data_IF_936595445900
#
_entry.id   IF_936595445900
#
_cell.length_a   1.000
_cell.length_b   1.000
_cell.length_c   1.000
_cell.angle_alpha   90.00
_cell.angle_beta   90.00
_cell.angle_gamma   90.00
#
_symmetry.space_group_name_H-M   'P 1'
#
loop_
_entity.id
_entity.type
_entity.pdbx_description
1 polymer ?
#
# COMPACT_ATOMS: atom_id res chain seq x y z
N UNK A 1 -20.72 -29.80 -11.87
CA UNK A 1 -20.04 -29.34 -13.35
C UNK A 1 -18.98 -29.12 -13.60
N UNK A 2 -17.98 -30.24 -14.16
CA UNK A 2 -16.75 -29.97 -14.11
C UNK A 2 -16.22 -29.79 -15.64
N UNK A 3 -16.50 -28.48 -15.95
CA UNK A 3 -16.04 -27.90 -17.36
C UNK A 3 -14.63 -26.83 -17.45
N UNK A 4 -13.65 -27.67 -17.83
CA UNK A 4 -12.36 -26.75 -17.75
C UNK A 4 -12.61 -25.35 -18.65
N UNK A 5 -12.40 -24.52 -18.23
CA UNK A 5 -12.24 -23.30 -18.47
C UNK A 5 -10.82 -22.85 -18.95
N UNK A 6 -9.68 -23.02 -18.41
CA UNK A 6 -8.23 -23.03 -19.01
C UNK A 6 -8.00 -24.34 -19.68
N UNK A 7 -7.18 -24.26 -20.04
CA UNK A 7 -6.05 -25.31 -21.02
C UNK A 7 -4.44 -24.99 -20.43
N UNK A 8 -3.86 -26.03 -20.33
CA UNK A 8 -2.41 -25.55 -20.22
C UNK A 8 -1.68 -25.86 -21.42
N UNK A 9 -0.73 -24.76 -21.52
CA UNK A 9 0.14 -25.06 -22.63
C UNK A 9 1.45 -24.75 -22.05
N UNK A 10 2.71 -25.54 -23.15
CA UNK A 10 3.69 -24.59 -22.48
C UNK A 10 4.22 -23.61 -22.47
N UNK A 11 3.50 -22.15 -22.89
CA UNK A 11 4.12 -21.49 -22.14
C UNK A 11 3.12 -20.55 -21.42
N UNK A 12 2.26 -21.32 -21.08
CA UNK A 12 1.24 -20.55 -19.57
C UNK A 12 -0.44 -21.21 -20.35
N UNK A 13 -1.19 -20.83 -19.23
CA UNK A 13 -2.68 -21.06 -19.79
C UNK A 13 -3.28 -20.12 -20.53
N UNK A 14 -4.01 -20.92 -21.01
CA UNK A 14 -5.31 -20.10 -22.19
C UNK A 14 -6.57 -20.91 -22.04
N UNK A 15 -7.48 -19.66 -21.89
CA UNK A 15 -8.73 -20.18 -22.17
C UNK A 15 -9.36 -21.20 -22.91
N UNK A 16 -10.29 -21.79 -22.32
CA UNK A 16 -10.94 -22.80 -23.89
C UNK A 16 -12.34 -22.21 -24.13
N UNK A 17 -12.77 -22.55 -24.83
CA UNK A 17 -14.31 -22.10 -25.81
C UNK A 17 -15.00 -21.57 -24.73
N UNK A 18 -15.64 -22.79 -23.71
CA UNK A 18 -16.02 -22.19 -22.60
C UNK A 18 -15.57 -21.68 -21.42
N UNK A 19 -14.62 -21.44 -21.42
CA UNK A 19 -13.98 -20.10 -20.49
C UNK A 19 -13.80 -18.83 -21.36
N UNK A 20 -13.65 -18.63 -22.42
CA UNK A 20 -14.11 -17.30 -23.21
C UNK A 20 -15.32 -17.28 -23.56
N UNK A 21 -16.67 -18.00 -23.37
CA UNK A 21 -17.79 -17.63 -23.36
C UNK A 21 -18.39 -17.26 -21.62
N UNK A 22 -17.75 -17.59 -21.10
CA UNK A 22 -18.11 -17.40 -19.59
C UNK A 22 -16.70 -15.72 -19.15
N UNK A 23 -15.91 -15.82 -19.66
CA UNK A 23 -14.99 -14.54 -19.29
C UNK A 23 -15.93 -13.27 -18.93
N UNK A 24 -16.65 -12.62 -19.54
CA UNK A 24 -17.49 -11.66 -19.82
C UNK A 24 -18.44 -11.68 -18.73
N UNK A 25 -19.25 -12.60 -18.27
CA UNK A 25 -19.90 -13.12 -16.74
C UNK A 25 -18.90 -13.04 -15.50
N UNK A 26 -17.80 -13.63 -15.56
CA UNK A 26 -16.85 -13.77 -14.55
C UNK A 26 -16.50 -11.90 -14.78
N UNK A 27 -15.81 -11.44 -15.79
CA UNK A 27 -15.49 -9.31 -15.67
C UNK A 27 -16.76 -8.94 -14.86
N UNK A 28 -18.25 -8.87 -15.49
CA UNK A 28 -19.05 -8.40 -14.36
C UNK A 28 -19.44 -8.93 -13.23
N UNK A 29 -19.33 -10.05 -12.89
CA UNK A 29 -18.91 -10.83 -11.13
C UNK A 29 -17.95 -9.73 -10.57
N UNK A 30 -17.36 -10.01 -11.38
CA UNK A 30 -15.32 -9.28 -10.22
C UNK A 30 -15.56 -7.52 -10.01
N UNK A 31 -16.68 -7.17 -11.11
CA UNK A 31 -16.76 -5.96 -11.11
C UNK A 31 -17.98 -5.55 -10.12
N UNK A 32 -19.26 -6.58 -10.00
CA UNK A 32 -20.05 -6.45 -8.67
C UNK A 32 -19.44 -6.10 -7.68
N UNK A 33 -18.48 -7.87 -7.36
CA UNK A 33 -17.99 -7.92 -6.16
C UNK A 33 -17.02 -6.59 -5.53
N UNK A 34 -16.25 -6.00 -6.48
CA UNK A 34 -15.26 -4.73 -5.82
C UNK A 34 -16.54 -3.33 -5.94
N UNK A 35 -17.83 -3.32 -6.75
CA UNK A 35 -18.75 -2.35 -6.48
C UNK A 35 -19.51 -2.54 -4.71
N UNK A 36 -19.56 -3.38 -4.60
CA UNK A 36 -20.44 -4.31 -3.42
C UNK A 36 -19.12 -4.30 -2.26
N UNK A 37 -17.60 -4.36 -2.23
CA UNK A 37 -17.20 -3.78 -1.45
C UNK A 37 -16.88 -2.63 -1.24
N UNK A 38 -16.87 -1.77 -2.12
CA UNK A 38 -17.13 -0.19 -2.18
C UNK A 38 -17.61 0.21 -1.36
N UNK A 39 -19.14 -0.51 -1.66
CA UNK A 39 -20.52 -0.09 -1.31
C UNK A 39 -20.50 -0.48 0.10
N UNK A 40 -19.60 -1.30 0.70
CA UNK A 40 -19.72 -1.54 1.87
C UNK A 40 -18.71 -0.65 2.63
N UNK A 41 -17.54 -0.03 2.42
CA UNK A 41 -16.69 0.90 2.68
C UNK A 41 -17.48 2.20 2.73
N UNK A 42 -18.22 2.33 1.67
CA UNK A 42 -19.01 3.81 1.79
C UNK A 42 -20.35 3.83 3.03
N UNK A 43 -20.87 2.42 3.32
CA UNK A 43 -21.58 2.27 4.51
C UNK A 43 -20.16 2.73 6.09
N UNK A 44 -19.62 3.39 5.77
CA UNK A 44 -19.21 4.09 7.15
C UNK A 44 -18.47 3.57 8.28
N UNK A 45 -18.28 2.30 8.33
CA UNK A 45 -17.42 1.33 9.24
C UNK A 45 -15.79 1.76 8.92
N UNK A 46 -14.73 2.88 9.37
CA UNK A 46 -13.86 3.20 9.75
C UNK A 46 -13.52 1.79 10.77
N UNK A 47 -12.77 1.07 10.63
CA UNK A 47 -11.84 -0.27 11.36
C UNK A 47 -10.72 -0.63 10.96
N UNK A 48 -9.68 -1.21 11.70
CA UNK A 48 -8.34 -1.91 11.37
C UNK A 48 -7.14 -1.47 11.83
N UNK A 49 -6.33 -1.96 11.07
CA UNK A 49 -4.90 -1.38 11.74
C UNK A 49 -4.20 -0.28 10.60
N UNK A 50 -4.44 1.06 11.32
CA UNK A 50 -3.63 2.24 10.41
C UNK A 50 -1.71 2.01 11.22
N UNK A 51 -0.81 1.67 10.13
CA UNK A 51 0.75 2.00 10.77
C UNK A 51 1.21 3.25 9.99
N UNK A 52 1.76 3.92 10.99
CA UNK A 52 2.06 5.52 10.69
C UNK A 52 3.48 5.40 10.72
N UNK A 53 4.68 5.74 9.66
CA UNK A 53 5.82 5.83 9.79
C UNK A 53 6.00 7.54 9.69
N UNK A 54 6.70 8.26 11.14
CA UNK A 54 6.65 9.71 10.86
C UNK A 54 7.65 10.09 11.52
N UNK A 55 8.43 11.31 11.82
CA UNK A 55 9.74 11.74 13.07
C UNK A 55 8.64 11.75 14.30
N UNK A 56 9.99 11.67 15.51
CA UNK A 56 9.25 11.71 16.89
C UNK A 56 8.50 13.16 17.47
N UNK A 57 8.92 14.52 16.76
CA UNK A 57 8.33 15.48 16.97
C UNK A 57 7.25 15.81 16.24
N UNK A 58 6.82 15.21 15.07
CA UNK A 58 5.61 14.94 14.65
C UNK A 58 4.80 14.05 15.34
N UNK A 59 5.19 12.92 15.54
CA UNK A 59 4.53 11.76 16.31
C UNK A 59 4.11 12.70 17.68
N UNK A 60 5.10 12.91 18.47
CA UNK A 60 4.44 13.97 19.70
C UNK A 60 3.78 15.06 19.86
N UNK A 61 4.06 16.12 19.18
CA UNK A 61 3.67 17.43 18.99
C UNK A 61 2.32 17.10 18.11
N UNK A 62 2.27 16.17 17.29
CA UNK A 62 0.90 16.73 16.16
C UNK A 62 0.00 15.54 16.01
N UNK A 63 0.63 14.24 15.81
CA UNK A 63 -0.39 13.12 15.41
C UNK A 63 -1.10 12.80 16.86
N UNK A 64 -0.27 12.62 17.97
CA UNK A 64 -0.86 11.85 19.22
C UNK A 64 -2.20 12.51 19.73
N UNK A 65 -1.55 14.15 19.91
CA UNK A 65 -2.85 14.81 20.52
C UNK A 65 -3.93 14.33 19.44
N UNK A 66 -4.29 14.93 17.78
CA UNK A 66 -5.35 14.76 17.00
C UNK A 66 -5.87 13.32 17.07
N UNK A 67 -4.99 12.18 17.47
CA UNK A 67 -5.13 10.80 17.01
C UNK A 67 -6.94 10.25 18.50
N UNK A 68 -6.27 11.28 19.47
CA UNK A 68 -7.30 11.00 20.37
C UNK A 68 -8.94 11.11 20.00
N UNK A 69 -9.26 12.19 19.46
CA UNK A 69 -10.39 12.75 18.76
C UNK A 69 -10.95 11.39 17.54
N UNK A 70 -10.16 11.20 16.98
CA UNK A 70 -10.49 9.89 15.75
C UNK A 70 -10.54 9.22 15.89
N UNK A 71 -9.49 8.31 17.78
CA UNK A 71 -10.36 6.80 18.50
C UNK A 71 -11.38 7.23 19.07
N UNK A 72 -11.58 8.48 19.70
CA UNK A 72 -12.72 8.44 20.42
C UNK A 72 -14.23 7.99 19.50
N UNK A 73 -13.87 8.62 18.28
CA UNK A 73 -15.24 8.67 16.40
C UNK A 73 -15.17 7.32 16.52
N UNK A 74 -13.81 6.69 15.79
CA UNK A 74 -13.96 5.54 15.44
C UNK A 74 -13.33 3.85 16.74
N UNK A 75 -13.87 3.92 17.22
CA UNK A 75 -13.59 2.84 18.30
C UNK A 75 -12.68 1.46 18.14
N UNK A 76 -13.26 1.15 16.54
CA UNK A 76 -12.42 -0.53 15.93
C UNK A 76 -10.84 0.04 15.31
N UNK A 77 -11.06 1.40 14.79
CA UNK A 77 -9.77 2.13 14.18
C UNK A 77 -8.20 1.60 15.17
N UNK A 78 -7.60 1.06 15.17
CA UNK A 78 -5.90 1.07 15.70
C UNK A 78 -5.12 1.56 15.08
N UNK A 79 -4.30 2.41 15.88
CA UNK A 79 -3.42 3.27 15.17
C UNK A 79 -1.84 2.69 15.79
N UNK A 80 -1.42 2.11 14.61
CA UNK A 80 0.11 2.36 15.17
C UNK A 80 1.21 3.32 14.83
N UNK A 81 1.94 4.00 15.49
CA UNK A 81 2.75 4.94 15.21
C UNK A 81 3.65 4.65 15.47
N UNK A 82 4.96 4.47 13.98
CA UNK A 82 6.20 4.06 14.30
C UNK A 82 7.08 5.50 14.03
N UNK A 83 8.03 5.89 15.12
CA UNK A 83 8.47 6.94 15.46
C UNK A 83 9.89 6.20 14.81
N UNK A 84 10.80 6.62 13.68
CA UNK A 84 11.89 6.64 13.20
C UNK A 84 12.64 6.84 12.05
N UNK A 85 12.33 8.09 11.75
CA UNK A 85 12.94 8.35 10.67
C UNK A 85 14.47 8.69 11.33
N UNK A 86 15.28 8.11 10.93
CA UNK A 86 16.76 8.04 10.97
C UNK A 86 17.12 9.40 9.98
N UNK A 87 17.15 10.58 10.41
CA UNK A 87 18.07 11.72 9.45
C UNK A 87 18.60 11.24 8.64
N UNK A 88 18.73 11.34 7.53
CA UNK A 88 19.76 9.90 6.51
C UNK A 88 20.67 11.15 6.36
N UNK A 89 21.57 10.46 7.17
CA UNK A 89 23.16 10.67 7.54
C UNK A 89 23.74 11.40 6.46
N UNK A 90 24.15 13.17 6.57
CA UNK A 90 24.85 13.30 5.39
C UNK A 90 26.12 12.67 4.88
N UNK A 91 26.04 12.75 3.36
CA UNK A 91 27.05 12.21 3.20
C UNK A 91 28.59 12.95 3.21
N UNK A 92 29.31 12.23 3.67
CA UNK A 92 30.94 12.60 3.79
C UNK A 92 31.00 14.00 3.26
N UNK A 93 31.50 15.22 3.33
CA UNK A 93 31.26 16.35 2.78
C UNK A 93 33.13 16.21 2.71
N UNK A 94 33.46 15.65 1.35
CA UNK A 94 34.78 15.76 0.97
C UNK A 94 35.36 16.61 0.43
N UNK A 95 35.24 17.91 0.55
CA UNK A 95 36.33 18.87 0.39
C UNK A 95 37.70 18.21 -0.06
N UNK A 96 38.09 18.20 -1.16
CA UNK A 96 39.50 18.00 -1.12
C UNK A 96 39.41 19.63 -2.22
N UNK A 97 40.39 20.38 -1.62
CA UNK A 97 40.95 21.38 -2.01
C UNK A 97 42.26 21.05 -2.46
N UNK A 98 42.78 21.05 -3.37
CA UNK A 98 44.42 21.20 -3.74
C UNK A 98 44.31 20.42 -5.16
N UNK A 99 44.48 21.39 -5.83
CA UNK A 99 45.58 21.63 -7.08
C UNK A 99 46.11 23.08 -6.40
N UNK A 100 47.19 23.72 -6.81
CA UNK A 100 48.13 22.77 -8.01
C UNK A 100 50.05 22.47 -7.96
N UNK A 101 50.28 22.48 -9.07
CA UNK A 101 52.01 22.26 -9.21
C UNK A 101 52.35 20.78 -8.64
N UNK A 102 53.27 20.35 -9.50
CA UNK A 102 54.16 19.53 -9.50
C UNK A 102 55.11 18.84 -10.58
N UNK A 103 55.59 18.95 -11.64
CA UNK A 103 56.39 17.94 -12.35
C UNK A 103 56.50 16.68 -13.16
N UNK A 104 56.77 16.38 -14.40
CA UNK A 104 57.67 17.14 -15.27
C UNK A 104 57.22 16.33 -16.58
#
# INVERSE_FOLDING_TARGET
MNVPLFSRHQSGYRLTDDGEALFARAEALEYAGLAFGEAAQLQGHVAGLVRLATSDNLATHFILPSLKGLLDHYPELRVEVLSGVQPGEPAPSGCRSGDPHGQA
#
